data_IF_318624820559
#
_entry.id   IF_318624820559
#
_cell.length_a   1.000
_cell.length_b   1.000
_cell.length_c   1.000
_cell.angle_alpha   90.00
_cell.angle_beta   90.00
_cell.angle_gamma   90.00
#
_symmetry.space_group_name_H-M   'P 1'
#
loop_
_entity.id
_entity.type
_entity.pdbx_description
1 polymer ?
#
# COMPACT_ATOMS: atom_id res chain seq x y z
N UNK A 1 -16.93 25.38 8.46
CA UNK A 1 -17.48 24.24 9.31
C UNK A 1 -15.86 23.68 9.78
N UNK A 2 -15.90 24.13 11.32
CA UNK A 2 -14.64 23.45 11.97
C UNK A 2 -15.10 22.15 12.50
N UNK A 3 -13.87 21.29 12.10
CA UNK A 3 -13.56 19.72 12.83
C UNK A 3 -13.14 20.09 14.05
N UNK A 4 -13.25 19.32 15.19
CA UNK A 4 -13.26 19.30 16.48
C UNK A 4 -11.66 18.44 16.42
N UNK A 5 -10.78 18.84 17.04
CA UNK A 5 -9.43 17.43 17.98
C UNK A 5 -9.86 17.59 18.83
N UNK A 6 -9.67 16.04 19.53
CA UNK A 6 -10.49 15.76 20.59
C UNK A 6 -9.22 14.75 21.07
N UNK A 7 -8.69 15.65 22.32
CA UNK A 7 -7.59 15.45 23.10
C UNK A 7 -7.53 14.04 24.15
N UNK A 8 -7.27 13.10 23.90
CA UNK A 8 -7.21 12.42 24.96
C UNK A 8 -6.22 12.35 26.09
N UNK A 9 -6.60 12.42 27.17
CA UNK A 9 -6.31 12.75 28.30
C UNK A 9 -5.67 11.66 28.87
N UNK A 10 -4.47 11.58 29.38
CA UNK A 10 -3.95 10.04 30.09
C UNK A 10 -3.79 10.79 31.71
N UNK A 11 -4.98 10.01 32.47
CA UNK A 11 -4.63 10.61 33.68
C UNK A 11 -3.76 9.13 34.47
N UNK A 12 -2.94 9.47 35.33
CA UNK A 12 -2.01 9.12 35.94
C UNK A 12 -2.61 8.31 37.06
N UNK A 13 -1.91 7.26 37.84
CA UNK A 13 -2.60 6.14 38.99
C UNK A 13 -2.03 7.48 40.16
N UNK A 14 -3.14 6.61 41.04
CA UNK A 14 -3.36 7.06 42.72
C UNK A 14 -2.10 6.47 43.67
N UNK A 15 -1.53 7.37 44.34
CA UNK A 15 -0.55 6.95 45.27
C UNK A 15 -1.50 6.24 46.53
N UNK A 16 -1.53 5.09 47.14
CA UNK A 16 -1.72 4.73 48.53
C UNK A 16 -1.06 4.83 49.19
N UNK A 17 -1.67 5.51 50.60
CA UNK A 17 -0.53 6.26 51.76
C UNK A 17 -1.24 4.83 52.86
N UNK A 18 -1.12 4.46 53.46
CA UNK A 18 -1.15 3.31 54.70
C UNK A 18 0.03 3.55 55.58
N UNK A 19 -0.85 4.65 56.86
CA UNK A 19 -0.60 5.41 58.17
C UNK A 19 -0.53 3.86 58.80
N UNK A 20 0.50 3.14 59.27
CA UNK A 20 0.32 2.75 61.01
C UNK A 20 1.35 3.46 62.08
N UNK A 21 0.38 3.70 62.94
CA UNK A 21 0.55 4.21 64.10
C UNK A 21 0.76 3.68 65.25
N UNK A 22 1.67 3.91 66.11
CA UNK A 22 1.19 3.30 67.73
C UNK A 22 2.16 2.42 68.05
N UNK A 23 3.14 2.18 69.37
CA UNK A 23 3.22 2.73 70.24
C UNK A 23 4.32 2.18 71.22
N UNK A 24 4.86 3.36 72.04
CA UNK A 24 5.31 3.51 73.30
C UNK A 24 5.99 1.75 74.24
N UNK A 25 6.87 1.27 74.71
CA UNK A 25 7.62 2.28 76.18
C UNK A 25 9.03 1.62 76.29
N UNK A 26 9.39 2.26 76.97
CA UNK A 26 10.29 2.20 78.41
C UNK A 26 11.30 0.92 78.41
N UNK A 27 12.46 1.11 78.83
CA UNK A 27 13.38 0.47 80.12
C UNK A 27 14.54 1.10 80.04
N UNK A 28 15.33 1.79 80.85
CA UNK A 28 16.35 2.16 80.59
C UNK A 28 17.50 1.39 81.13
N UNK A 29 18.93 1.80 81.20
CA UNK A 29 19.94 1.36 81.88
C UNK A 29 20.47 -0.04 81.26
N UNK A 30 21.43 -0.05 81.22
CA UNK A 30 22.83 -0.29 81.23
C UNK A 30 24.26 0.22 80.47
N UNK A 31 24.93 1.18 81.82
CA UNK A 31 26.32 1.42 81.07
C UNK A 31 27.32 0.50 80.91
N UNK A 32 28.25 0.95 80.35
CA UNK A 32 29.43 0.91 80.38
C UNK A 32 30.19 -0.33 79.81
N UNK A 33 31.30 -0.16 79.32
CA UNK A 33 32.25 -1.20 78.57
C UNK A 33 32.37 -1.82 77.30
N UNK A 34 32.09 -1.17 76.40
CA UNK A 34 33.31 -2.33 75.06
C UNK A 34 33.76 -0.85 74.08
N UNK A 35 34.82 0.08 74.69
CA UNK A 35 36.34 0.57 74.11
C UNK A 35 36.58 -0.23 72.96
N UNK A 36 36.85 -0.17 72.05
CA UNK A 36 37.44 -0.60 71.02
C UNK A 36 37.52 -1.97 69.95
N UNK A 37 35.92 -1.63 69.15
CA UNK A 37 36.49 -1.93 67.74
C UNK A 37 36.29 -1.16 66.83
N UNK A 38 36.73 0.10 66.25
CA UNK A 38 36.46 0.54 65.10
C UNK A 38 36.31 -0.54 64.01
N UNK A 39 35.56 -0.71 63.07
CA UNK A 39 35.42 -1.45 61.99
C UNK A 39 35.73 -0.32 60.91
N UNK A 40 37.14 -0.45 60.87
CA UNK A 40 37.90 0.15 59.10
C UNK A 40 36.64 -0.11 57.94
N UNK A 41 35.60 1.20 58.08
CA UNK A 41 34.49 0.80 56.81
C UNK A 41 35.21 1.27 55.57
N UNK A 42 35.93 0.20 55.37
CA UNK A 42 36.57 0.56 53.45
C UNK A 42 34.92 0.89 52.99
N UNK A 43 34.80 2.23 52.94
CA UNK A 43 33.94 2.64 51.20
C UNK A 43 34.76 2.01 50.55
N UNK A 44 34.15 1.06 49.90
CA UNK A 44 34.62 0.42 48.31
C UNK A 44 33.57 1.93 47.71
N UNK A 45 34.59 2.74 46.78
CA UNK A 45 34.12 3.71 46.43
C UNK A 45 33.83 2.97 45.23
N UNK A 46 32.36 3.07 44.92
CA UNK A 46 31.18 2.79 44.30
C UNK A 46 32.18 3.65 42.69
N UNK A 47 33.66 2.68 42.28
CA UNK A 47 33.66 3.18 40.83
C UNK A 47 31.99 3.16 40.42
N UNK A 48 31.75 4.37 39.76
CA UNK A 48 30.96 4.84 39.30
C UNK A 48 31.23 4.05 37.22
N UNK A 49 30.61 3.05 37.12
CA UNK A 49 31.09 2.46 36.01
C UNK A 49 30.42 3.86 34.96
N UNK A 50 31.36 4.62 34.18
CA UNK A 50 30.82 5.83 33.65
C UNK A 50 29.91 5.31 32.59
N UNK A 51 28.80 4.90 32.49
CA UNK A 51 27.92 5.07 31.92
C UNK A 51 28.00 5.73 30.36
N UNK A 52 28.81 5.60 29.04
CA UNK A 52 29.00 6.43 27.82
C UNK A 52 27.06 7.01 27.55
N UNK A 53 26.41 6.44 28.57
CA UNK A 53 25.42 6.90 28.16
C UNK A 53 24.62 8.14 28.19
N UNK A 54 25.11 8.92 29.09
CA UNK A 54 24.79 10.44 29.28
C UNK A 54 26.08 11.39 28.63
N UNK A 55 26.46 11.08 27.44
CA UNK A 55 27.36 11.91 26.94
C UNK A 55 26.83 12.34 25.83
N UNK A 56 27.14 13.78 25.78
CA UNK A 56 25.86 15.21 25.03
C UNK A 56 26.62 14.62 23.80
N UNK A 57 25.34 14.31 22.29
CA UNK A 57 25.47 13.46 21.58
C UNK A 57 26.27 11.98 21.14
N UNK A 58 26.40 11.10 22.51
CA UNK A 58 26.30 9.90 21.80
C UNK A 58 24.93 9.11 21.92
N UNK A 59 23.88 10.20 22.41
CA UNK A 59 22.80 9.21 21.92
C UNK A 59 21.82 9.44 20.49
N UNK A 60 20.84 8.70 19.99
CA UNK A 60 20.46 9.03 18.79
C UNK A 60 19.16 8.23 19.41
N UNK A 61 17.72 8.71 18.82
CA UNK A 61 16.88 8.44 18.64
C UNK A 61 16.23 7.46 16.85
N UNK A 62 16.18 6.33 16.52
CA UNK A 62 16.06 5.85 15.36
C UNK A 62 14.51 5.48 15.36
N UNK A 63 13.60 6.20 15.02
CA UNK A 63 12.12 6.08 14.99
C UNK A 63 12.01 5.02 13.98
N UNK A 64 11.69 4.24 13.51
CA UNK A 64 11.16 3.47 12.41
C UNK A 64 9.85 3.40 12.47
N UNK A 65 9.21 3.04 11.14
CA UNK A 65 7.64 3.27 11.25
C UNK A 65 7.34 2.88 10.03
N UNK A 66 6.44 1.76 9.97
CA UNK A 66 5.77 1.27 8.75
C UNK A 66 4.31 0.65 8.70
N UNK A 67 4.16 0.85 7.49
CA UNK A 67 2.37 -0.42 7.64
C UNK A 67 2.53 -1.86 6.92
N UNK A 68 1.90 -2.75 7.53
CA UNK A 68 1.57 -4.06 6.79
C UNK A 68 0.22 -3.52 6.44
N UNK A 69 -0.02 -4.39 4.98
CA UNK A 69 -1.05 -4.09 4.25
C UNK A 69 -1.43 -5.75 3.81
N UNK A 70 -2.51 -6.65 4.40
CA UNK A 70 -2.49 -7.55 3.72
C UNK A 70 -3.53 -7.37 2.07
N UNK A 71 -2.76 -8.33 1.32
CA UNK A 71 -3.41 -8.12 0.15
C UNK A 71 -3.37 -9.52 -0.55
N UNK A 72 -5.03 -9.33 -0.73
CA UNK A 72 -5.32 -11.00 -1.56
C UNK A 72 -4.86 -11.56 -2.55
N UNK A 73 -3.78 -11.54 -3.41
CA UNK A 73 -2.93 -11.80 -3.97
C UNK A 73 -1.82 -10.99 -4.41
N UNK A 74 -0.39 -11.20 -4.69
CA UNK A 74 0.05 -10.36 -5.25
C UNK A 74 0.57 -10.23 -6.69
N UNK A 75 0.93 -9.05 -7.38
CA UNK A 75 0.90 -9.01 -8.45
C UNK A 75 2.27 -9.95 -9.04
N UNK A 76 2.77 -10.94 -9.94
CA UNK A 76 3.85 -11.00 -10.17
C UNK A 76 4.65 -10.52 -11.02
N UNK A 77 5.96 -10.62 -10.63
CA UNK A 77 7.28 -9.34 -11.25
C UNK A 77 7.18 -9.23 -12.15
N UNK A 78 6.89 -9.99 -13.43
CA UNK A 78 7.04 -10.07 -15.00
C UNK A 78 5.37 -9.48 -15.12
N UNK A 79 4.68 -9.25 -14.12
CA UNK A 79 3.38 -8.49 -14.86
C UNK A 79 3.24 -6.76 -14.24
N UNK A 80 4.34 -6.70 -13.09
CA UNK A 80 4.44 -5.30 -12.80
C UNK A 80 5.14 -4.37 -13.73
N UNK A 81 5.90 -4.99 -14.13
CA UNK A 81 6.81 -4.07 -15.67
C UNK A 81 6.85 -4.95 -17.04
N UNK A 82 5.85 -4.37 -17.69
CA UNK A 82 6.20 -4.64 -19.43
C UNK A 82 6.20 -4.04 -20.38
N UNK A 83 7.18 -4.47 -21.29
CA UNK A 83 7.32 -3.66 -22.96
C UNK A 83 6.23 -4.24 -23.55
N UNK A 84 5.48 -3.94 -23.94
CA UNK A 84 4.62 -4.29 -24.77
C UNK A 84 4.73 -3.89 -26.69
N UNK A 85 5.04 -4.88 -27.24
CA UNK A 85 5.67 -4.33 -28.64
C UNK A 85 4.30 -4.46 -29.31
N UNK A 86 3.92 -3.23 -29.81
CA UNK A 86 2.66 -2.93 -30.49
C UNK A 86 2.69 -3.44 -31.93
N UNK A 87 4.55 -3.72 -32.51
CA UNK A 87 4.92 -3.41 -33.83
C UNK A 87 4.64 -2.35 -34.96
N UNK A 88 4.32 -2.80 -36.02
CA UNK A 88 4.42 -1.45 -36.80
C UNK A 88 2.65 -1.52 -37.30
N UNK A 89 2.40 -0.25 -37.32
CA UNK A 89 1.46 -0.05 -37.54
C UNK A 89 1.19 1.01 -39.02
N UNK A 90 0.15 0.20 -40.01
CA UNK A 90 -0.15 0.60 -41.08
C UNK A 90 -0.86 1.27 -41.19
N UNK A 91 -0.41 3.06 -41.78
CA UNK A 91 -1.99 3.93 -42.37
C UNK A 91 -2.90 3.87 -43.21
N UNK A 92 -2.28 2.53 -44.10
CA UNK A 92 -3.34 2.13 -44.63
C UNK A 92 -4.20 1.29 -44.01
N UNK A 93 -3.76 0.74 -42.35
CA UNK A 93 -4.93 -0.29 -41.99
C UNK A 93 -5.92 1.09 -41.30
N UNK A 94 -5.66 2.57 -41.17
CA UNK A 94 -6.30 3.64 -40.14
C UNK A 94 -6.28 4.66 -41.11
N UNK A 95 -7.55 4.51 -42.45
CA UNK A 95 -8.19 5.07 -43.04
C UNK A 95 -8.92 6.40 -42.60
N UNK A 96 -9.81 5.47 -41.78
CA UNK A 96 -11.34 6.61 -41.11
C UNK A 96 -11.30 6.00 -39.72
N UNK A 97 -11.42 7.11 -39.14
CA UNK A 97 -11.81 7.27 -37.63
C UNK A 97 -12.52 6.33 -37.04
N UNK A 98 -11.79 5.88 -35.88
CA UNK A 98 -12.23 4.83 -35.28
C UNK A 98 -11.53 3.49 -36.20
N UNK A 99 -11.01 3.12 -37.08
CA UNK A 99 -10.12 1.77 -37.65
C UNK A 99 -9.58 1.71 -36.73
N UNK A 100 -9.37 -0.03 -36.40
CA UNK A 100 -8.33 -0.33 -35.26
C UNK A 100 -6.92 -1.00 -36.44
N UNK A 101 -6.02 -1.35 -35.51
CA UNK A 101 -5.23 -1.81 -35.97
C UNK A 101 -5.05 -3.49 -35.37
N UNK A 102 -3.95 -4.19 -35.58
CA UNK A 102 -3.80 -5.63 -34.88
C UNK A 102 -3.74 -5.35 -33.67
N UNK A 103 -4.36 -5.91 -32.32
CA UNK A 103 -4.50 -6.63 -31.23
C UNK A 103 -3.36 -7.04 -30.39
N UNK A 104 -2.80 -6.34 -29.79
CA UNK A 104 -1.97 -7.16 -28.95
C UNK A 104 -2.68 -8.16 -27.29
N UNK A 105 -2.15 -8.79 -26.80
CA UNK A 105 -2.91 -9.29 -25.77
C UNK A 105 -1.94 -8.93 -24.76
N UNK A 106 -2.13 -8.82 -23.49
CA UNK A 106 -1.47 -8.44 -21.99
C UNK A 106 -2.02 -9.19 -21.38
N UNK A 107 -1.01 -9.75 -20.64
CA UNK A 107 -1.37 -10.85 -19.31
C UNK A 107 -0.67 -10.44 -17.94
N UNK A 108 -1.78 -10.12 -16.97
CA UNK A 108 -1.57 -10.04 -15.91
C UNK A 108 -1.56 -10.89 -14.88
N UNK A 109 -0.29 -11.74 -14.20
CA UNK A 109 -0.54 -12.71 -13.43
C UNK A 109 -0.59 -12.48 -11.93
N UNK A 110 -1.56 -12.91 -11.34
CA UNK A 110 -1.74 -13.11 -9.88
C UNK A 110 -1.49 -14.07 -9.06
N UNK A 111 -0.20 -14.16 -8.01
CA UNK A 111 0.52 -14.96 -7.93
C UNK A 111 0.04 -15.08 -5.65
N UNK A 112 -0.15 -16.28 -5.15
CA UNK A 112 0.11 -16.39 -4.23
C UNK A 112 -1.81 -15.52 -3.24
N UNK A 113 -2.85 -15.93 -4.42
CA UNK A 113 -4.01 -15.60 -3.91
C UNK A 113 -4.44 -16.85 -2.59
N UNK A 114 -4.66 -15.77 -1.71
CA UNK A 114 -5.73 -16.65 -0.27
C UNK A 114 -6.87 -16.70 -0.53
N UNK A 115 -7.47 -17.31 0.02
CA UNK A 115 -8.68 -17.80 0.28
C UNK A 115 -9.10 -17.35 1.35
N UNK A 116 -9.66 -16.11 1.18
CA UNK A 116 -10.73 -14.84 1.67
C UNK A 116 -11.84 -14.71 0.93
N UNK A 117 -13.03 -14.14 1.96
CA UNK A 117 -14.16 -14.02 1.45
C UNK A 117 -13.98 -12.28 1.26
N UNK A 118 -14.75 -12.32 -0.17
CA UNK A 118 -15.23 -11.00 -0.53
C UNK A 118 -16.49 -11.16 -0.67
N UNK A 119 -16.81 -9.27 -0.52
CA UNK A 119 -18.03 -9.23 -0.47
C UNK A 119 -17.90 -7.65 -1.69
N UNK A 120 -18.65 -7.91 -2.80
CA UNK A 120 -18.30 -6.71 -3.92
C UNK A 120 -19.49 -6.41 -4.78
N UNK A 121 -19.88 -4.55 -4.92
CA UNK A 121 -21.09 -4.17 -5.16
C UNK A 121 -19.86 -3.58 -6.24
N UNK A 122 -21.09 -4.40 -7.69
CA UNK A 122 -20.65 -3.67 -8.77
C UNK A 122 -21.35 -2.17 -8.86
N UNK A 123 -20.32 -1.28 -8.97
CA UNK A 123 -20.72 0.17 -9.11
C UNK A 123 -22.02 0.86 -10.20
N UNK A 124 -21.72 -0.33 -11.58
CA UNK A 124 -22.52 0.20 -12.74
C UNK A 124 -23.59 -0.30 -12.79
N UNK A 125 -23.87 -1.99 -12.69
CA UNK A 125 -24.83 -2.39 -12.58
C UNK A 125 -25.60 -2.50 -10.80
N UNK A 126 -25.09 -2.23 -10.01
CA UNK A 126 -25.50 -2.40 -8.53
C UNK A 126 -25.43 -3.49 -7.72
N UNK A 127 -25.58 -4.74 -9.03
CA UNK A 127 -25.07 -5.85 -8.78
C UNK A 127 -24.31 -6.26 -7.08
N UNK A 128 -24.37 -7.39 -6.45
CA UNK A 128 -23.74 -7.71 -5.37
C UNK A 128 -23.04 -8.90 -5.90
N UNK A 129 -22.24 -9.63 -5.48
CA UNK A 129 -21.50 -10.64 -6.12
C UNK A 129 -20.44 -11.00 -4.24
N UNK A 130 -20.35 -11.60 -4.29
CA UNK A 130 -19.97 -12.47 -2.66
C UNK A 130 -19.34 -13.93 -2.69
N UNK A 131 -18.36 -14.33 -1.93
CA UNK A 131 -17.87 -15.31 -1.72
C UNK A 131 -17.37 -15.75 -0.52
N UNK A 132 -17.52 -16.66 -0.12
CA UNK A 132 -16.76 -17.48 1.19
C UNK A 132 -15.36 -17.55 0.98
N UNK A 133 -14.97 -18.12 -0.35
CA UNK A 133 -13.56 -18.22 -0.42
C UNK A 133 -13.11 -17.54 -1.82
N UNK A 134 -13.12 -17.17 -1.92
CA UNK A 134 -12.43 -16.65 -3.07
C UNK A 134 -12.63 -14.62 -3.08
N UNK A 135 -11.45 -14.25 -2.86
CA UNK A 135 -10.91 -12.81 -3.25
C UNK A 135 -11.66 -12.23 -4.52
N UNK A 136 -12.33 -11.16 -4.17
CA UNK A 136 -12.34 -9.87 -5.71
C UNK A 136 -11.37 -9.43 -5.59
N UNK A 137 -10.80 -9.21 -7.30
CA UNK A 137 -10.21 -7.60 -7.64
C UNK A 137 -10.89 -6.97 -8.27
N UNK A 138 -10.82 -5.88 -7.97
CA UNK A 138 -10.93 -4.74 -9.65
C UNK A 138 -9.62 -4.47 -10.40
N UNK A 139 -9.61 -4.05 -11.28
CA UNK A 139 -8.37 -3.64 -12.20
C UNK A 139 -8.77 -1.79 -12.63
N UNK A 140 -7.42 -1.44 -12.21
CA UNK A 140 -8.07 0.40 -12.92
C UNK A 140 -6.87 0.53 -13.76
N UNK A 141 -7.19 1.05 -14.82
CA UNK A 141 -5.98 1.32 -15.96
C UNK A 141 -5.91 3.55 -15.51
N UNK A 142 -4.74 3.15 -15.60
CA UNK A 142 -4.02 4.94 -15.80
C UNK A 142 -3.55 5.58 -16.68
N UNK A 143 -3.88 6.16 -17.47
CA UNK A 143 -3.04 6.81 -18.33
C UNK A 143 -3.87 8.44 -19.08
N UNK A 144 -2.83 8.79 -19.38
CA UNK A 144 -2.74 10.03 -20.31
C UNK A 144 -4.13 9.69 -21.29
N UNK A 145 -5.09 10.75 -21.79
CA UNK A 145 -6.14 10.20 -22.44
C UNK A 145 -6.17 10.73 -23.74
N UNK A 146 -6.74 10.41 -24.49
CA UNK A 146 -6.89 11.39 -25.58
C UNK A 146 -8.06 12.45 -26.33
N UNK A 147 -7.41 13.36 -26.35
CA UNK A 147 -8.52 14.69 -26.00
C UNK A 147 -10.02 14.47 -26.77
N UNK A 148 -10.04 13.77 -27.84
CA UNK A 148 -11.13 13.77 -28.64
C UNK A 148 -11.54 12.66 -28.36
N UNK A 149 -11.38 11.70 -27.38
CA UNK A 149 -12.51 10.25 -26.86
C UNK A 149 -11.43 9.85 -25.69
N UNK A 150 -12.13 10.16 -24.40
CA UNK A 150 -11.40 10.21 -23.45
C UNK A 150 -11.38 8.28 -22.61
N UNK A 151 -11.89 7.44 -23.41
CA UNK A 151 -11.57 6.07 -23.21
C UNK A 151 -10.65 5.43 -24.49
N UNK A 152 -10.26 6.60 -24.88
CA UNK A 152 -8.47 6.20 -25.15
C UNK A 152 -7.26 6.48 -24.66
N UNK A 153 -6.65 5.89 -24.63
CA UNK A 153 -5.07 6.05 -24.27
C UNK A 153 -3.75 6.79 -25.58
N UNK A 154 -3.81 8.00 -24.99
CA UNK A 154 -3.42 8.98 -25.77
C UNK A 154 -1.43 8.51 -25.93
N UNK A 155 -1.37 8.54 -27.32
CA UNK A 155 0.15 8.52 -27.28
C UNK A 155 0.94 9.61 -27.66
N UNK A 156 2.07 9.43 -27.64
CA UNK A 156 3.37 9.87 -27.69
C UNK A 156 3.92 10.17 -28.84
N UNK A 157 4.38 10.99 -29.64
CA UNK A 157 5.23 11.05 -30.79
C UNK A 157 4.78 10.87 -31.87
N UNK A 158 3.45 9.83 -32.49
CA UNK A 158 2.60 9.50 -33.99
C UNK A 158 1.42 10.77 -33.40
N UNK A 159 0.57 11.04 -34.67
CA UNK A 159 -0.78 11.37 -34.57
C UNK A 159 -1.04 10.82 -34.87
N UNK A 160 -3.08 11.11 -34.49
CA UNK A 160 -4.00 10.44 -34.97
C UNK A 160 -4.36 8.75 -35.07
N UNK A 161 -3.59 8.82 -33.75
CA UNK A 161 -3.44 7.46 -33.49
C UNK A 161 -3.82 7.24 -31.39
N UNK A 162 -4.68 6.25 -31.27
CA UNK A 162 -4.96 6.27 -29.76
C UNK A 162 -4.95 4.87 -29.31
N UNK A 163 -4.55 4.21 -28.75
CA UNK A 163 -4.70 3.01 -28.27
C UNK A 163 -6.14 2.84 -27.19
N UNK A 164 -6.78 1.76 -27.63
CA UNK A 164 -8.20 0.67 -27.27
C UNK A 164 -7.68 0.12 -26.34
N UNK A 165 -8.32 0.02 -24.92
CA UNK A 165 -7.87 -1.26 -23.82
C UNK A 165 -9.35 -1.87 -23.84
N UNK A 166 -9.60 -3.63 -24.01
CA UNK A 166 -10.21 -3.89 -23.98
C UNK A 166 -10.20 -5.48 -22.68
N UNK A 167 -11.18 -5.87 -22.02
CA UNK A 167 -11.04 -7.11 -21.30
C UNK A 167 -11.19 -8.16 -22.11
N UNK A 168 -10.71 -9.20 -21.44
CA UNK A 168 -11.37 -10.64 -22.17
C UNK A 168 -12.49 -10.75 -22.69
N UNK A 169 -13.31 -10.67 -22.31
CA UNK A 169 -14.74 -10.39 -22.90
C UNK A 169 -15.21 -9.38 -24.32
N UNK A 170 -13.95 -8.31 -24.66
CA UNK A 170 -13.98 -7.61 -25.51
C UNK A 170 -14.69 -6.41 -24.92
N UNK A 171 -15.01 -5.69 -24.13
CA UNK A 171 -15.56 -4.89 -23.57
C UNK A 171 -14.56 -3.95 -23.14
N UNK A 172 -15.06 -3.08 -23.72
CA UNK A 172 -14.25 -1.42 -23.23
C UNK A 172 -14.12 -0.94 -21.98
N UNK A 173 -12.96 -1.30 -21.72
CA UNK A 173 -11.97 -0.33 -20.28
C UNK A 173 -11.97 0.83 -20.16
N UNK A 174 -12.81 1.40 -19.17
CA UNK A 174 -12.74 3.06 -18.17
C UNK A 174 -11.22 3.60 -17.82
N UNK A 175 -10.98 4.30 -18.85
CA UNK A 175 -9.47 5.24 -17.74
C UNK A 175 -10.24 6.00 -17.01
N UNK A 176 -9.24 5.42 -15.68
CA UNK A 176 -9.94 5.64 -14.18
C UNK A 176 -10.76 5.68 -13.54
N UNK A 177 -11.32 4.69 -14.13
CA UNK A 177 -12.46 3.61 -13.16
C UNK A 177 -11.80 2.47 -12.83
N UNK A 178 -12.65 1.86 -11.77
CA UNK A 178 -12.32 0.51 -11.70
C UNK A 178 -13.32 -0.20 -12.25
N UNK A 179 -12.67 -1.50 -12.87
CA UNK A 179 -13.43 -2.66 -13.77
C UNK A 179 -14.23 -3.58 -12.56
N UNK A 180 -15.30 -4.10 -13.76
CA UNK A 180 -16.33 -4.89 -12.64
C UNK A 180 -15.29 -6.03 -11.85
N UNK A 181 -15.50 -6.09 -10.76
CA UNK A 181 -15.19 -6.64 -9.72
C UNK A 181 -14.68 -8.44 -10.47
N UNK A 182 -13.84 -9.01 -10.56
CA UNK A 182 -13.81 -10.64 -10.89
C UNK A 182 -13.08 -11.09 -9.75
N UNK A 183 -14.04 -12.41 -9.21
CA UNK A 183 -13.50 -13.41 -8.34
C UNK A 183 -12.25 -14.13 -8.94
N UNK A 184 -11.45 -14.06 -8.04
CA UNK A 184 -10.53 -15.24 -8.00
C UNK A 184 -10.04 -16.69 -7.32
N UNK A 185 -9.35 -17.35 -8.07
CA UNK A 185 -9.56 -18.59 -7.44
C UNK A 185 -7.98 -18.89 -6.29
N UNK A 186 -7.88 -19.15 -5.05
CA UNK A 186 -7.11 -19.36 -4.62
C UNK A 186 -5.83 -20.03 -5.25
N UNK A 187 -4.53 -19.41 -4.90
CA UNK A 187 -3.37 -20.08 -5.90
C UNK A 187 -2.69 -18.27 -7.00
N UNK A 188 -2.93 -19.20 -8.03
CA UNK A 188 -2.80 -18.61 -9.10
C UNK A 188 -3.82 -18.22 -10.30
N UNK A 189 -3.42 -16.98 -10.53
CA UNK A 189 -4.78 -16.17 -11.49
C UNK A 189 -4.06 -15.54 -12.51
N UNK A 190 -4.52 -15.61 -13.90
CA UNK A 190 -4.49 -14.64 -14.91
C UNK A 190 -5.80 -13.88 -15.60
N UNK A 191 -5.32 -12.30 -15.81
CA UNK A 191 -6.31 -11.52 -16.30
C UNK A 191 -5.44 -11.18 -17.51
N UNK A 192 -6.07 -11.17 -18.76
CA UNK A 192 -5.59 -10.76 -19.62
C UNK A 192 -6.86 -9.67 -20.32
N UNK A 193 -5.66 -9.15 -20.88
CA UNK A 193 -6.59 -7.77 -21.64
C UNK A 193 -5.87 -7.36 -22.92
N UNK A 194 -6.14 -6.56 -23.59
CA UNK A 194 -6.17 -6.47 -24.97
C UNK A 194 -6.03 -5.13 -25.29
N UNK A 195 -5.13 -4.52 -26.20
CA UNK A 195 -4.51 -3.13 -26.33
C UNK A 195 -4.58 -3.25 -27.88
N UNK A 196 -5.40 -2.51 -28.85
CA UNK A 196 -5.60 -2.28 -29.98
C UNK A 196 -5.31 -0.64 -29.98
N UNK A 197 -4.61 -0.48 -31.54
CA UNK A 197 -4.60 0.85 -31.93
C UNK A 197 -5.46 1.01 -32.80
N UNK A 198 -6.31 2.30 -32.50
CA UNK A 198 -7.36 3.07 -33.28
C UNK A 198 -7.12 4.59 -34.15
N UNK A 199 -7.53 4.72 -34.95
CA UNK A 199 -8.13 5.85 -35.30
C UNK A 199 -8.57 6.73 -35.01
N UNK A 200 -7.69 7.89 -34.30
CA UNK A 200 -8.67 8.99 -33.84
C UNK A 200 -9.25 10.37 -34.45
N UNK A 201 -9.29 11.27 -34.68
CA UNK A 201 -9.84 12.23 -35.48
C UNK A 201 -8.92 13.26 -35.83
N UNK A 202 -7.69 13.16 -35.09
CA UNK A 202 -6.73 13.80 -35.28
C UNK A 202 -6.20 13.88 -36.54
N UNK A 203 -5.60 14.32 -37.80
CA UNK A 203 -4.65 14.45 -38.83
C UNK A 203 -3.60 13.23 -38.75
N UNK A 204 -3.67 12.22 -39.51
CA UNK A 204 -2.53 11.12 -39.16
C UNK A 204 -1.16 11.48 -39.53
N UNK A 205 -0.21 11.63 -38.29
CA UNK A 205 1.14 11.44 -38.48
C UNK A 205 2.15 10.78 -38.29
N UNK A 206 2.38 9.88 -39.16
CA UNK A 206 3.63 8.82 -39.00
C UNK A 206 4.97 9.20 -38.22
N UNK A 207 5.35 8.45 -37.38
CA UNK A 207 6.47 8.36 -36.29
C UNK A 207 6.34 7.32 -35.64
N UNK A 208 6.97 7.28 -35.05
CA UNK A 208 7.60 6.66 -33.86
C UNK A 208 6.77 6.92 -32.69
N UNK A 209 6.29 6.17 -31.80
CA UNK A 209 5.17 6.04 -30.69
C UNK A 209 5.11 5.63 -29.37
N UNK A 210 4.85 6.28 -28.58
CA UNK A 210 5.03 5.36 -27.33
C UNK A 210 3.83 5.60 -26.12
N UNK A 211 3.62 4.87 -25.05
CA UNK A 211 2.05 5.45 -23.99
C UNK A 211 2.98 4.86 -22.61
N UNK A 212 2.68 5.28 -21.80
CA UNK A 212 2.61 4.40 -20.65
C UNK A 212 1.30 4.72 -19.83
N UNK A 213 0.89 3.06 -19.69
CA UNK A 213 -0.35 3.04 -18.48
C UNK A 213 0.01 2.13 -17.45
N UNK A 214 -0.51 3.23 -16.23
CA UNK A 214 0.04 2.80 -15.21
C UNK A 214 -1.24 1.72 -14.58
N UNK A 215 -1.49 0.17 -13.75
CA UNK A 215 -1.81 -0.29 -13.47
C UNK A 215 -2.19 -0.34 -11.99
N UNK A 216 -3.02 -0.47 -11.25
CA UNK A 216 -3.75 -0.48 -10.01
C UNK A 216 -4.88 -1.40 -9.57
N UNK A 217 -4.44 -2.68 -8.67
CA UNK A 217 -5.34 -3.89 -8.38
C UNK A 217 -6.24 -3.43 -6.96
N UNK A 218 -7.30 -3.61 -7.04
CA UNK A 218 -7.99 -3.37 -5.54
C UNK A 218 -8.53 -4.41 -4.96
N UNK A 219 -8.28 -5.13 -4.03
CA UNK A 219 -8.58 -5.99 -3.34
C UNK A 219 -10.42 -5.69 -2.64
N UNK A 220 -11.41 -6.74 -2.47
CA UNK A 220 -12.37 -6.59 -1.57
C UNK A 220 -12.70 -7.80 -0.60
#
# INVERSE_FOLDING_TARGET
>A
MQAAYGKMNCSSPVQNKSYFRSAWSITAVTALLALMISPLSVRAGSARVVDNWDVYGAHGVLQVHGSLTESACRLATRSAWQDVPMGNVSSGELQNIGDRGKPVSVELSLEDCMSSGSRNRDTITGSTSWSNLQPAVSVSFQASQDMDNPQLVKVSGAKGLALRITDSTGQDIRLGGHDAPLLLSPGQNQLTYTITPERTREPLRPGDWWSLINIGLSYY
#
